data_IF_908342796933
#
_entry.id   IF_908342796933
#
_cell.length_a   1.000
_cell.length_b   1.000
_cell.length_c   1.000
_cell.angle_alpha   90.00
_cell.angle_beta   90.00
_cell.angle_gamma   90.00
#
_symmetry.space_group_name_H-M   'P 1'
#
loop_
_entity.id
_entity.type
_entity.pdbx_description
1 polymer ?
#
# COMPACT_ATOMS: atom_id res chain seq x y z
N UNK A 1 -24.20 -3.12 -5.24
CA UNK A 1 -23.57 -3.07 -3.89
C UNK A 1 -22.21 -4.07 -3.97
N UNK A 2 -20.89 -3.94 -3.19
CA UNK A 2 -20.02 -4.79 -3.45
C UNK A 2 -20.42 -5.62 -2.10
N UNK A 3 -19.90 -7.27 -3.09
CA UNK A 3 -20.39 -8.23 -2.18
C UNK A 3 -19.22 -9.50 -2.70
N UNK A 4 -18.36 -9.75 -1.86
CA UNK A 4 -17.43 -10.84 -1.89
C UNK A 4 -18.20 -12.36 -1.37
N UNK A 5 -18.40 -13.44 -2.15
CA UNK A 5 -19.14 -14.50 -1.53
C UNK A 5 -18.22 -15.22 -0.56
N UNK A 6 -17.05 -15.47 -0.70
CA UNK A 6 -15.70 -15.47 -0.24
C UNK A 6 -15.09 -14.51 0.21
N UNK A 7 -14.77 -14.10 1.77
CA UNK A 7 -14.02 -13.02 2.21
C UNK A 7 -12.73 -13.72 1.74
N UNK A 8 -12.27 -14.85 1.84
CA UNK A 8 -11.11 -15.23 1.76
C UNK A 8 -10.26 -14.68 0.19
N UNK A 9 -11.07 -14.19 -0.52
CA UNK A 9 -10.96 -14.00 -1.89
C UNK A 9 -10.38 -12.25 -1.94
N UNK A 10 -11.22 -11.82 -0.90
CA UNK A 10 -10.80 -10.39 -0.64
C UNK A 10 -9.58 -10.17 -0.41
N UNK A 11 -8.68 -9.79 -1.09
CA UNK A 11 -7.06 -9.12 -0.27
C UNK A 11 -7.25 -7.63 0.66
N UNK A 12 -8.42 -7.06 0.32
CA UNK A 12 -8.80 -5.74 1.52
C UNK A 12 -7.81 -4.37 0.74
N UNK A 13 -7.91 -4.44 -0.78
CA UNK A 13 -7.24 -3.18 -1.30
C UNK A 13 -7.89 -2.31 -1.47
N UNK A 14 -9.15 -2.00 -0.43
CA UNK A 14 -9.20 -0.99 -0.33
C UNK A 14 -9.98 0.17 -1.80
N UNK A 15 -9.83 -0.25 -2.73
CA UNK A 15 -10.78 0.25 -3.85
C UNK A 15 -11.88 0.59 -4.14
N UNK A 16 -12.52 0.00 -3.49
CA UNK A 16 -14.12 -0.22 -3.36
C UNK A 16 -14.33 1.06 -2.43
N UNK A 17 -13.89 0.82 -1.20
CA UNK A 17 -14.55 1.92 -0.20
C UNK A 17 -13.57 3.93 -0.52
N UNK A 18 -12.45 3.49 -1.38
CA UNK A 18 -12.03 4.74 -1.91
C UNK A 18 -12.70 5.45 -3.36
N UNK A 19 -13.62 4.64 -3.82
CA UNK A 19 -14.41 5.00 -5.08
C UNK A 19 -15.37 5.67 -4.72
N UNK A 20 -16.49 5.16 -3.55
CA UNK A 20 -17.60 5.16 -3.23
C UNK A 20 -17.96 6.72 -3.18
N UNK A 21 -18.67 7.34 -4.17
CA UNK A 21 -19.44 8.87 -3.80
C UNK A 21 -19.85 8.99 -2.82
N UNK A 22 -20.71 8.34 -1.92
CA UNK A 22 -21.12 8.27 -0.97
C UNK A 22 -20.69 8.07 0.83
N UNK A 23 -19.13 7.66 0.29
CA UNK A 23 -18.35 7.21 1.75
C UNK A 23 -19.34 5.49 2.47
N UNK A 24 -20.19 4.82 1.66
CA UNK A 24 -20.52 4.30 2.56
C UNK A 24 -19.70 2.79 2.83
N UNK A 25 -18.84 2.65 3.01
CA UNK A 25 -18.04 1.54 2.58
C UNK A 25 -17.09 1.80 3.80
N UNK A 26 -17.12 1.28 4.77
CA UNK A 26 -16.02 1.38 5.43
C UNK A 26 -14.90 -0.35 5.45
N UNK A 27 -13.72 -0.10 5.95
CA UNK A 27 -12.63 -0.90 6.33
C UNK A 27 -12.86 -1.66 7.38
N UNK A 28 -13.82 -2.90 8.06
CA UNK A 28 -13.88 -3.55 9.01
C UNK A 28 -12.59 -4.66 9.46
N UNK A 29 -12.59 -5.09 10.61
CA UNK A 29 -11.80 -6.16 11.00
C UNK A 29 -13.12 -7.06 11.34
N UNK A 30 -12.11 -8.26 10.74
CA UNK A 30 -13.25 -9.67 10.84
C UNK A 30 -12.73 -10.22 12.59
N UNK A 31 -12.70 -11.41 12.40
CA UNK A 31 -12.49 -11.74 13.70
C UNK A 31 -11.21 -12.19 14.05
N UNK A 32 -10.11 -12.04 12.75
CA UNK A 32 -9.41 -12.73 13.12
C UNK A 32 -8.18 -11.16 12.99
N UNK A 33 -8.90 -10.21 12.25
CA UNK A 33 -8.28 -9.04 12.21
C UNK A 33 -7.85 -8.29 10.95
N UNK A 34 -8.04 -9.29 10.30
CA UNK A 34 -8.10 -8.39 8.57
C UNK A 34 -9.58 -7.55 8.26
N UNK A 35 -8.67 -6.74 7.13
CA UNK A 35 -10.10 -5.35 7.13
C UNK A 35 -10.64 -6.24 5.73
N UNK A 36 -11.48 -6.20 5.78
CA UNK A 36 -12.67 -6.28 4.47
C UNK A 36 -13.77 -5.47 4.25
N UNK A 37 -14.09 -4.68 3.35
CA UNK A 37 -15.59 -3.71 2.94
C UNK A 37 -16.27 -4.55 3.75
N UNK A 38 -16.89 -3.19 4.36
CA UNK A 38 -18.59 -3.34 5.16
C UNK A 38 -19.61 -2.25 4.60
N UNK A 39 -20.54 -2.08 3.89
CA UNK A 39 -21.66 -1.45 3.12
C UNK A 39 -22.83 -0.83 4.33
N UNK A 40 -22.59 0.23 4.62
CA UNK A 40 -23.88 0.98 4.85
C UNK A 40 -24.80 0.91 3.86
N UNK A 41 -26.12 0.33 3.91
CA UNK A 41 -27.72 -0.09 3.16
C UNK A 41 -27.84 1.01 3.04
N UNK A 42 -28.27 2.29 3.90
CA UNK A 42 -29.06 2.98 4.20
C UNK A 42 -28.54 4.33 3.36
N UNK A 43 -27.15 4.10 3.26
CA UNK A 43 -26.30 5.42 2.33
C UNK A 43 -26.42 5.20 1.23
N UNK A 44 -26.29 3.71 0.83
CA UNK A 44 -25.23 3.05 -0.35
C UNK A 44 -26.70 3.51 -1.44
N UNK A 45 -26.32 4.04 -2.86
CA UNK A 45 -27.17 4.28 -3.28
C UNK A 45 -27.08 3.31 -5.02
N UNK A 46 -27.08 2.19 -4.91
CA UNK A 46 -26.48 1.04 -5.42
C UNK A 46 -26.01 1.32 -7.26
N UNK A 47 -24.48 2.28 -6.86
CA UNK A 47 -24.23 2.73 -8.53
C UNK A 47 -23.25 1.56 -8.87
N UNK A 48 -23.25 0.62 -8.51
CA UNK A 48 -22.19 -0.43 -8.80
C UNK A 48 -20.69 -0.21 -9.00
N UNK A 49 -20.52 1.28 -8.80
CA UNK A 49 -18.62 2.00 -9.03
C UNK A 49 -17.80 0.49 -8.03
N UNK A 50 -18.64 0.29 -7.03
CA UNK A 50 -17.40 -0.44 -5.89
C UNK A 50 -17.26 -1.88 -6.74
N UNK A 51 -18.32 -2.47 -7.41
CA UNK A 51 -17.97 -3.46 -8.23
C UNK A 51 -16.97 -3.40 -9.56
N UNK A 52 -16.98 -2.77 -10.13
CA UNK A 52 -16.20 -2.38 -11.02
C UNK A 52 -14.68 -1.83 -11.10
N UNK A 53 -14.62 -1.52 -9.88
CA UNK A 53 -12.76 -1.25 -9.12
C UNK A 53 -12.40 -2.31 -8.62
N UNK A 54 -12.99 -3.70 -8.47
CA UNK A 54 -12.85 -4.64 -7.50
C UNK A 54 -12.20 -5.42 -8.55
N UNK A 55 -10.92 -5.80 -8.24
CA UNK A 55 -9.93 -6.80 -8.96
C UNK A 55 -10.25 -8.20 -8.75
N UNK A 56 -10.72 -8.56 -7.54
CA UNK A 56 -11.10 -10.32 -7.15
C UNK A 56 -12.33 -9.92 -8.47
N UNK A 57 -13.64 -9.33 -8.72
CA UNK A 57 -14.64 -9.43 -9.45
C UNK A 57 -14.64 -9.34 -11.11
N UNK A 58 -13.05 -8.65 -11.09
CA UNK A 58 -12.75 -7.82 -12.80
C UNK A 58 -11.24 -8.17 -12.44
N UNK A 59 -10.57 -9.26 -12.66
CA UNK A 59 -8.93 -9.59 -12.06
C UNK A 59 -8.52 -8.73 -13.83
N UNK A 60 -7.37 -8.28 -13.63
CA UNK A 60 -6.27 -7.73 -14.78
C UNK A 60 -6.10 -8.86 -15.68
N UNK A 61 -5.81 -8.77 -16.72
CA UNK A 61 -4.93 -9.99 -17.98
C UNK A 61 -3.65 -9.91 -17.64
N UNK A 62 -3.55 -10.97 -17.40
CA UNK A 62 -1.81 -11.47 -17.63
C UNK A 62 -0.82 -10.96 -18.44
N UNK A 63 -0.06 -10.14 -18.28
CA UNK A 63 1.17 -9.51 -19.10
C UNK A 63 2.68 -10.26 -19.31
N UNK A 64 3.18 -10.28 -20.53
CA UNK A 64 4.36 -10.73 -19.86
C UNK A 64 5.43 -9.85 -20.19
N UNK A 65 6.62 -9.39 -18.83
CA UNK A 65 7.55 -8.70 -18.79
C UNK A 65 7.97 -8.27 -19.89
N UNK A 66 8.27 -6.92 -20.13
CA UNK A 66 9.24 -6.69 -21.60
C UNK A 66 10.88 -6.46 -21.43
N UNK A 67 11.15 -6.11 -20.22
CA UNK A 67 12.74 -7.21 -19.55
C UNK A 67 12.37 -7.53 -17.94
N UNK A 68 13.52 -8.13 -17.91
CA UNK A 68 14.00 -8.60 -16.80
C UNK A 68 15.02 -8.43 -16.55
N UNK A 69 15.23 -7.71 -15.41
CA UNK A 69 16.85 -7.47 -14.84
C UNK A 69 17.25 -7.83 -13.11
N UNK A 70 18.33 -8.16 -13.20
CA UNK A 70 18.72 -8.31 -11.77
C UNK A 70 19.65 -6.82 -11.37
N UNK A 71 19.16 -6.22 -10.74
CA UNK A 71 19.87 -5.00 -9.95
C UNK A 71 20.46 -4.33 -8.64
N UNK A 72 21.07 -4.03 -8.35
CA UNK A 72 21.86 -3.70 -6.90
C UNK A 72 22.01 -2.18 -6.89
N UNK A 73 21.67 -1.47 -5.65
CA UNK A 73 22.05 -0.12 -4.98
C UNK A 73 23.61 -0.07 -5.04
N UNK A 74 23.99 0.90 -5.45
CA UNK A 74 25.94 1.05 -5.14
C UNK A 74 26.20 1.33 -3.87
N UNK A 75 25.14 2.71 -3.40
CA UNK A 75 25.35 3.05 -2.23
C UNK A 75 25.13 1.65 -1.28
N UNK A 76 25.92 1.34 -0.35
CA UNK A 76 26.20 0.32 0.77
C UNK A 76 25.27 0.37 1.57
N UNK A 77 25.30 2.09 2.09
CA UNK A 77 24.23 2.21 3.50
C UNK A 77 23.36 1.94 2.89
N UNK A 78 22.42 2.63 2.01
CA UNK A 78 21.12 2.74 1.54
C UNK A 78 20.38 1.11 1.17
N UNK A 79 21.65 0.29 0.80
CA UNK A 79 21.12 -1.01 0.26
C UNK A 79 20.49 -1.40 1.70
N UNK A 80 21.89 -1.31 3.09
CA UNK A 80 21.31 -2.27 3.57
C UNK A 80 20.73 -1.83 4.81
N UNK A 81 20.03 -1.00 4.80
CA UNK A 81 18.66 0.01 5.29
C UNK A 81 17.50 -0.85 4.13
N UNK A 82 17.65 -1.12 3.49
CA UNK A 82 16.82 -2.10 2.44
C UNK A 82 16.27 -3.20 2.75
N UNK A 83 14.80 -3.85 2.80
CA UNK A 83 14.83 -5.19 2.61
C UNK A 83 15.63 -6.48 1.31
N UNK A 84 15.94 -5.66 0.39
CA UNK A 84 16.37 -6.27 -1.03
C UNK A 84 17.62 -5.46 -1.51
N UNK A 85 17.73 -4.73 -2.72
CA UNK A 85 18.80 -4.16 -3.41
C UNK A 85 18.79 -2.91 -3.51
N UNK A 86 17.90 -2.20 -2.74
CA UNK A 86 17.40 -1.08 -2.95
C UNK A 86 17.10 -0.15 -3.53
N UNK A 87 16.82 -1.06 -4.73
CA UNK A 87 16.08 0.01 -6.52
C UNK A 87 15.23 0.85 -5.50
N UNK A 88 13.77 0.70 -4.98
CA UNK A 88 12.87 1.55 -4.22
C UNK A 88 13.26 2.90 -3.80
N UNK A 89 14.19 3.13 -3.01
CA UNK A 89 15.15 4.73 -2.78
C UNK A 89 15.81 5.30 -3.96
N UNK A 90 16.53 4.45 -5.21
CA UNK A 90 17.07 5.05 -6.29
C UNK A 90 15.50 5.90 -7.16
N UNK A 91 14.57 4.91 -7.20
CA UNK A 91 13.28 5.46 -7.84
C UNK A 91 12.73 6.46 -7.46
N UNK A 92 12.33 6.20 -6.03
CA UNK A 92 11.56 7.52 -4.72
C UNK A 92 12.58 8.99 -5.01
N UNK A 93 14.31 8.87 -4.88
CA UNK A 93 14.35 9.79 -5.00
C UNK A 93 14.90 10.48 -6.21
N UNK A 94 14.91 10.07 -6.98
CA UNK A 94 14.42 10.53 -8.59
C UNK A 94 13.58 11.40 -8.44
N UNK A 95 11.99 10.70 -8.37
CA UNK A 95 10.72 11.19 -8.21
C UNK A 95 11.05 12.39 -7.29
N UNK A 96 10.95 12.42 -6.05
CA UNK A 96 11.27 13.21 -5.00
C UNK A 96 12.41 14.61 -5.78
N UNK A 97 13.81 14.49 -6.46
CA UNK A 97 14.19 15.08 -7.05
C UNK A 97 13.64 16.39 -8.53
N UNK A 98 12.70 15.34 -8.51
CA UNK A 98 12.16 15.60 -9.89
C UNK A 98 10.72 16.43 -9.38
N UNK A 99 10.86 17.16 -8.49
CA UNK A 99 9.15 17.83 -7.40
C UNK A 99 8.39 16.51 -7.31
N UNK A 100 8.27 15.75 -7.28
CA UNK A 100 7.06 14.34 -7.23
C UNK A 100 7.11 14.06 -6.09
N UNK A 101 5.75 12.86 -6.14
CA UNK A 101 5.58 12.21 -4.99
C UNK A 101 5.60 10.81 -4.89
N UNK A 102 6.08 10.72 -3.84
CA UNK A 102 6.53 9.49 -3.36
C UNK A 102 5.37 8.34 -2.47
N UNK A 103 4.62 7.72 -2.73
CA UNK A 103 3.60 6.41 -2.04
C UNK A 103 4.55 5.60 -1.64
N UNK A 104 4.21 5.12 -0.38
CA UNK A 104 4.86 3.93 0.62
C UNK A 104 4.06 3.67 1.54
N UNK A 105 4.61 1.99 2.01
CA UNK A 105 4.20 1.99 3.35
C UNK A 105 5.21 2.44 4.78
N UNK A 106 4.40 2.89 5.50
CA UNK A 106 5.23 3.07 7.18
C UNK A 106 4.70 2.75 7.65
N UNK A 107 4.86 2.46 9.72
CA UNK A 107 3.69 2.91 10.19
C UNK A 107 4.00 4.24 10.50
N UNK A 108 2.69 4.24 11.30
CA UNK A 108 1.64 5.23 11.76
C UNK A 108 2.17 5.35 13.62
N UNK A 109 1.95 6.71 14.33
CA UNK A 109 2.38 6.43 15.89
C UNK A 109 1.74 5.72 16.93
N UNK A 110 0.77 4.83 15.78
CA UNK A 110 0.14 3.47 16.94
C UNK A 110 0.87 2.18 16.32
N UNK A 111 1.85 2.23 15.33
CA UNK A 111 2.56 1.18 14.68
C UNK A 111 1.62 -0.06 13.98
N UNK A 112 0.73 0.28 13.78
CA UNK A 112 0.16 0.23 12.53
C UNK A 112 0.47 0.27 10.90
N UNK A 113 0.30 -0.28 10.06
CA UNK A 113 0.86 0.01 8.59
C UNK A 113 -0.23 0.92 7.62
N UNK A 114 -0.04 1.81 7.39
CA UNK A 114 -0.54 2.84 6.57
C UNK A 114 0.52 2.91 5.21
N UNK A 115 -0.41 3.07 4.19
CA UNK A 115 0.39 3.66 2.68
C UNK A 115 0.27 5.45 3.12
N UNK A 116 1.51 6.04 2.81
CA UNK A 116 1.21 7.55 3.16
C UNK A 116 1.95 7.92 1.93
N UNK A 117 2.60 9.34 2.13
CA UNK A 117 3.14 9.82 0.96
C UNK A 117 4.37 10.81 1.58
N UNK A 118 5.03 10.82 0.52
CA UNK A 118 6.65 11.40 1.21
C UNK A 118 6.97 12.35 -0.13
N UNK A 119 7.44 13.73 0.31
CA UNK A 119 7.49 15.24 -0.80
C UNK A 119 8.96 15.71 -0.61
N UNK A 120 9.55 15.01 0.52
CA UNK A 120 11.00 14.60 0.67
C UNK A 120 11.99 13.82 0.81
N UNK A 121 13.46 13.65 0.91
CA UNK A 121 14.26 12.90 0.51
C UNK A 121 14.30 12.17 1.89
N UNK A 122 14.61 12.87 3.03
CA UNK A 122 14.20 12.31 4.19
C UNK A 122 13.08 11.13 5.01
N UNK A 123 11.95 11.79 4.16
CA UNK A 123 10.64 11.37 4.33
C UNK A 123 10.08 9.76 4.11
N UNK A 124 11.16 9.53 2.96
CA UNK A 124 11.37 8.24 2.06
C UNK A 124 12.42 7.09 3.34
N UNK A 125 13.01 7.38 4.32
CA UNK A 125 13.36 6.83 4.78
C UNK A 125 12.06 5.47 6.08
N UNK A 126 10.97 6.50 5.99
CA UNK A 126 10.07 5.92 6.92
C UNK A 126 9.43 4.42 5.84
N UNK A 127 9.56 4.53 4.56
CA UNK A 127 9.75 3.56 3.59
C UNK A 127 10.15 2.30 3.34
N UNK A 128 11.23 2.79 3.66
CA UNK A 128 12.22 1.90 3.67
C UNK A 128 12.39 0.57 4.53
N UNK A 129 12.49 -0.92 4.24
CA UNK A 129 12.18 -2.11 4.65
C UNK A 129 10.97 -2.51 4.67
N UNK A 130 10.78 -3.58 4.79
CA UNK A 130 9.29 -4.52 4.25
C UNK A 130 8.45 -4.20 5.61
N UNK A 131 7.26 -4.14 5.84
CA UNK A 131 6.08 -4.28 7.01
C UNK A 131 5.43 -5.25 6.61
N UNK A 132 5.49 -6.81 7.21
CA UNK A 132 4.86 -7.61 6.69
C UNK A 132 3.39 -7.83 7.78
N UNK A 133 2.44 -6.67 7.25
CA UNK A 133 1.54 -6.07 7.71
C UNK A 133 0.26 -5.76 6.44
N UNK A 134 -0.93 -6.35 6.70
CA UNK A 134 -2.25 -5.43 6.09
C UNK A 134 -2.45 -4.28 6.23
N UNK A 135 -1.76 -3.16 5.00
CA UNK A 135 -1.74 -1.78 5.10
C UNK A 135 -2.73 -1.15 4.78
N UNK A 136 -3.21 -0.73 6.11
CA UNK A 136 -4.73 0.96 5.78
C UNK A 136 -4.22 1.52 4.22
N UNK A 137 -5.30 1.68 3.43
CA UNK A 137 -5.01 2.48 1.81
C UNK A 137 -5.18 4.22 2.43
N UNK A 138 -5.87 4.30 3.48
CA UNK A 138 -6.85 5.35 4.01
C UNK A 138 -6.88 6.64 2.67
N UNK A 139 -6.24 7.87 2.77
CA UNK A 139 -7.17 8.37 1.38
C UNK A 139 -5.72 8.00 0.24
N UNK A 140 -4.46 7.21 0.19
CA UNK A 140 -3.29 7.14 -0.66
C UNK A 140 -3.79 7.25 -2.05
N UNK A 141 -5.13 6.86 -2.30
CA UNK A 141 -5.73 6.81 -3.94
C UNK A 141 -6.20 7.86 -4.08
N UNK A 142 -6.79 8.82 -3.19
CA UNK A 142 -7.33 10.00 -3.56
C UNK A 142 -6.25 11.16 -3.52
N UNK A 143 -5.05 11.33 -2.62
CA UNK A 143 -4.07 11.84 -2.96
C UNK A 143 -3.08 11.60 -3.89
N UNK A 144 -2.62 10.49 -4.31
CA UNK A 144 -2.37 10.32 -5.73
C UNK A 144 -2.74 10.46 -6.36
N UNK A 145 -4.33 10.58 -7.10
CA UNK A 145 -5.24 11.20 -7.92
C UNK A 145 -5.18 12.32 -7.77
N UNK A 146 -5.57 13.15 -6.63
CA UNK A 146 -5.08 14.90 -6.56
C UNK A 146 -3.58 15.02 -7.12
N UNK A 147 -2.51 14.74 -6.92
CA UNK A 147 -1.01 15.15 -6.89
C UNK A 147 -0.92 14.58 -8.95
N UNK A 148 -1.53 13.68 -9.47
CA UNK A 148 -0.94 13.31 -10.39
C UNK A 148 -2.26 14.48 -11.28
N UNK A 149 -3.65 14.75 -11.03
CA UNK A 149 -4.10 15.79 -12.03
C UNK A 149 -3.37 17.45 -11.84
N UNK A 150 -2.71 17.29 -10.64
CA UNK A 150 -1.83 18.50 -10.70
C UNK A 150 -0.84 18.65 -11.08
N UNK A 151 -0.53 17.52 -12.70
CA UNK A 151 0.60 17.47 -12.72
C UNK A 151 1.92 17.35 -12.23
N UNK A 152 1.69 16.64 -11.15
CA UNK A 152 2.91 16.25 -10.33
C UNK A 152 3.85 14.80 -10.69
N UNK A 153 4.74 14.17 -10.98
CA UNK A 153 4.93 12.76 -11.28
C UNK A 153 4.79 12.17 -9.60
N UNK A 154 4.55 10.83 -9.89
CA UNK A 154 3.97 10.41 -8.88
C UNK A 154 4.72 9.06 -8.85
N UNK A 155 5.64 8.59 -7.98
CA UNK A 155 5.56 6.95 -7.82
C UNK A 155 4.96 5.97 -6.69
N UNK A 156 3.86 5.47 -7.10
CA UNK A 156 3.16 4.46 -6.05
C UNK A 156 3.80 3.24 -5.76
N UNK A 157 4.31 2.99 -4.27
CA UNK A 157 4.99 1.28 -4.29
C UNK A 157 3.61 0.54 -3.16
N UNK A 158 3.68 -0.70 -3.69
CA UNK A 158 2.77 -1.16 -2.69
C UNK A 158 2.56 -2.74 -3.46
N UNK A 159 1.67 -3.59 -2.83
CA UNK A 159 1.66 -4.75 -2.91
C UNK A 159 0.88 -5.11 -4.26
N UNK A 160 0.56 -6.16 -5.12
CA UNK A 160 0.25 -6.00 -6.40
C UNK A 160 -1.31 -5.41 -6.58
N UNK A 161 -2.27 -6.08 -5.43
CA UNK A 161 -3.48 -5.78 -5.49
C UNK A 161 -3.79 -4.31 -4.90
N UNK A 162 -2.91 -3.65 -4.04
CA UNK A 162 -2.70 -2.45 -4.06
C UNK A 162 -2.62 -1.22 -5.31
N UNK A 163 -1.50 -1.69 -6.04
CA UNK A 163 -1.06 -1.42 -7.07
C UNK A 163 -2.47 -1.56 -8.36
N UNK A 164 -2.70 -2.75 -8.35
CA UNK A 164 -4.15 -2.73 -9.07
C UNK A 164 -5.43 -2.23 -8.68
N UNK A 165 -5.54 -1.84 -7.72
CA UNK A 165 -6.54 -1.62 -6.54
C UNK A 165 -6.32 0.32 -7.07
N UNK A 166 -4.95 0.71 -7.06
CA UNK A 166 -5.14 2.32 -7.61
C UNK A 166 -5.38 2.69 -9.14
N UNK A 167 -4.80 1.41 -9.81
CA UNK A 167 -4.89 1.16 -11.35
C UNK A 167 -6.99 1.23 -11.78
N UNK A 168 -7.47 0.87 -11.21
CA UNK A 168 -8.82 0.66 -11.28
C UNK A 168 -9.36 2.00 -10.51
N UNK A 169 -9.17 2.63 -9.38
CA UNK A 169 -9.61 3.78 -9.21
C UNK A 169 -9.14 5.06 -10.05
N UNK A 170 -8.22 4.85 -10.68
CA UNK A 170 -8.04 6.43 -11.54
C UNK A 170 -8.98 6.09 -12.67
N UNK A 171 -9.20 5.08 -12.97
CA UNK A 171 -10.30 4.88 -14.39
C UNK A 171 -9.01 5.12 -16.11
N UNK A 172 -8.08 5.77 -15.55
CA UNK A 172 -7.14 5.70 -16.97
C UNK A 172 -5.94 6.10 -16.53
N UNK A 173 -5.22 6.19 -17.98
CA UNK A 173 -3.56 5.66 -17.07
C UNK A 173 -3.09 7.82 -17.50
N UNK A 174 -2.16 7.87 -16.36
CA UNK A 174 -1.28 8.69 -15.95
C UNK A 174 0.13 8.46 -16.85
N UNK A 175 0.05 9.51 -17.54
CA UNK A 175 2.16 9.16 -17.81
C UNK A 175 2.90 9.83 -17.04
N UNK A 176 2.17 10.51 -15.93
CA UNK A 176 2.91 10.84 -14.63
C UNK A 176 3.40 9.89 -13.70
N UNK A 177 2.69 8.91 -13.64
CA UNK A 177 2.18 7.92 -13.00
C UNK A 177 3.26 6.32 -13.05
N UNK A 178 4.15 6.52 -12.01
CA UNK A 178 4.91 5.23 -12.35
C UNK A 178 4.66 3.93 -10.84
N UNK A 179 4.29 3.28 -11.04
CA UNK A 179 3.99 2.02 -9.71
C UNK A 179 5.01 0.86 -9.89
N UNK A 180 5.11 0.47 -8.43
CA UNK A 180 6.41 -0.65 -8.29
C UNK A 180 5.43 -1.34 -7.06
N UNK A 181 5.27 -2.64 -7.50
CA UNK A 181 4.51 -3.25 -6.81
C UNK A 181 6.52 -4.23 -6.68
N UNK A 182 6.07 -5.29 -5.43
CA UNK A 182 6.86 -6.62 -5.33
C UNK A 182 5.88 -8.00 -4.77
N UNK A 183 6.68 -9.16 -5.28
CA UNK A 183 6.20 -10.51 -5.02
C UNK A 183 5.44 -10.48 -3.44
N UNK A 184 4.17 -10.58 -3.49
CA UNK A 184 3.56 -10.60 -2.28
C UNK A 184 2.86 -12.05 -1.90
N UNK A 185 3.43 -12.86 -0.82
CA UNK A 185 2.71 -13.98 -0.90
C UNK A 185 1.64 -14.02 0.34
N UNK A 186 1.24 -12.74 0.54
CA UNK A 186 0.01 -12.73 1.84
C UNK A 186 0.68 -11.92 3.01
N UNK A 187 -0.12 -11.41 4.25
CA UNK A 187 0.16 -10.78 5.34
C UNK A 187 -0.72 -11.52 6.23
N UNK A 188 0.26 -10.85 8.10
CA UNK A 188 -0.52 -11.16 8.97
C UNK A 188 -1.26 -10.10 9.23
N UNK A 189 -2.34 -10.17 9.97
CA UNK A 189 -3.38 -9.05 10.09
C UNK A 189 -2.91 -8.14 11.61
N UNK A 190 -3.78 -7.35 11.15
CA UNK A 190 -3.46 -5.63 12.07
C UNK A 190 -3.57 -6.39 13.40
N UNK A 191 -4.10 -7.33 13.62
CA UNK A 191 -4.42 -7.97 15.08
C UNK A 191 -3.43 -8.73 15.61
N UNK A 192 -3.01 -9.79 14.53
CA UNK A 192 -1.86 -10.64 15.18
C UNK A 192 -0.43 -9.50 15.37
N UNK A 193 -0.16 -8.66 14.29
CA UNK A 193 0.79 -7.50 14.77
C UNK A 193 0.75 -6.98 15.89
N UNK A 194 -0.45 -6.54 16.50
CA UNK A 194 -0.64 -6.01 17.74
C UNK A 194 -0.50 -6.76 18.66
N UNK A 195 -0.89 -7.93 18.97
CA UNK A 195 -0.55 -8.91 19.44
C UNK A 195 1.03 -9.30 20.08
N UNK A 196 1.04 -9.49 18.66
CA UNK A 196 2.62 -9.71 19.02
C UNK A 196 3.62 -8.21 19.43
N UNK A 197 3.15 -7.23 19.27
CA UNK A 197 4.30 -5.81 20.05
C UNK A 197 3.75 -6.13 21.45
N UNK A 198 2.12 -6.59 21.38
CA UNK A 198 1.86 -6.22 23.29
C UNK A 198 2.74 -7.79 24.17
N UNK A 199 3.10 -8.63 23.24
CA UNK A 199 4.37 -9.86 24.17
C UNK A 199 5.24 -9.59 23.84
N UNK A 200 6.08 -8.72 23.29
CA UNK A 200 7.10 -8.07 23.00
C UNK A 200 7.49 -7.16 23.84
N UNK A 201 6.71 -6.31 24.52
CA UNK A 201 6.64 -4.70 24.98
C UNK A 201 5.86 -4.64 26.02
N UNK A 202 6.46 -4.09 26.96
CA UNK A 202 6.09 -3.47 28.20
C UNK A 202 4.95 -2.51 27.47
N UNK A 203 5.25 -1.50 27.10
CA UNK A 203 4.67 -0.24 26.29
C UNK A 203 5.14 0.01 25.11
N UNK A 204 4.17 0.16 23.55
CA UNK A 204 4.34 0.18 22.71
C UNK A 204 4.90 1.69 22.47
N UNK A 205 4.62 2.56 23.26
CA UNK A 205 4.64 4.14 22.69
C UNK A 205 6.28 4.18 23.33
N UNK A 206 7.07 3.32 23.88
CA UNK A 206 8.28 3.16 24.09
C UNK A 206 9.22 2.30 22.97
N UNK A 207 8.52 2.23 21.63
CA UNK A 207 8.84 0.98 21.04
C UNK A 207 9.52 2.35 19.83
N UNK A 208 11.10 2.35 19.72
CA UNK A 208 11.74 2.94 18.77
C UNK A 208 11.47 2.73 17.19
N UNK A 209 11.59 1.43 17.11
CA UNK A 209 12.09 0.69 15.64
C UNK A 209 11.58 -0.40 15.91
N UNK A 210 10.91 -0.91 14.18
CA UNK A 210 10.31 -2.29 14.42
C UNK A 210 10.83 -2.94 12.90
N UNK A 211 11.64 -3.86 12.32
CA UNK A 211 12.52 -4.01 11.37
C UNK A 211 12.13 -5.73 11.43
N UNK A 212 11.33 -6.04 9.87
CA UNK A 212 10.95 -7.65 9.78
C UNK A 212 12.05 -8.50 9.07
N UNK A 213 12.89 -7.56 8.78
CA UNK A 213 13.98 -8.50 8.39
C UNK A 213 15.84 -7.41 8.37
N UNK A 214 16.44 -8.48 9.31
CA UNK A 214 17.75 -7.44 9.38
C UNK A 214 18.98 -8.09 8.50
N UNK A 215 19.87 -7.05 7.98
CA UNK A 215 20.87 -7.82 7.48
C UNK A 215 22.31 -7.68 7.92
N UNK A 216 22.20 -7.23 9.46
CA UNK A 216 23.41 -7.94 10.69
C UNK A 216 23.58 -8.68 11.08
N UNK A 217 22.31 -9.25 11.27
CA UNK A 217 21.97 -10.84 11.96
C UNK A 217 21.32 -12.13 11.41
N UNK A 218 22.45 -12.18 10.15
CA UNK A 218 22.27 -13.03 9.18
C UNK A 218 23.06 -14.34 9.35
#
# INVERSE_FOLDING_TARGET
MINIVDNHNCCGCSACASICPKQCISMAADKEGFLYPLVDKNICIECGLCEKVCNELHPYEKRKPYKVLAAINKDEDIRMKSSSGGIFYILAAKIICEGGVVFGARFDENWQVVIDYATDIKAIDAFMGSKYVQARIENAYRDAKHFLTEGRKVLFSGTPCQVAGLHKFLHKQYENLLTVDFICHGVPSPKVWRMYLNEVTNDIKNLHSAEFRSKVAG
#
